data_IF_686082474822
#
_entry.id   IF_686082474822
#
_cell.length_a   1.000
_cell.length_b   1.000
_cell.length_c   1.000
_cell.angle_alpha   90.00
_cell.angle_beta   90.00
_cell.angle_gamma   90.00
#
_symmetry.space_group_name_H-M   'P 1'
#
loop_
_entity.id
_entity.type
_entity.pdbx_description
1 polymer ?
#
# COMPACT_ATOMS: atom_id res chain seq x y z
N UNK A 1 -22.43 7.00 5.50
CA UNK A 1 -22.89 6.88 4.36
C UNK A 1 -22.98 5.60 3.84
N UNK A 2 -24.34 5.26 3.21
CA UNK A 2 -25.14 3.97 3.07
C UNK A 2 -24.31 3.29 2.43
N UNK A 3 -23.53 2.25 2.54
CA UNK A 3 -23.19 1.16 1.16
C UNK A 3 -24.51 0.31 0.73
N UNK A 4 -25.01 0.92 -0.53
CA UNK A 4 -25.53 0.55 -1.32
C UNK A 4 -24.72 -0.95 -1.66
N UNK A 5 -24.88 -2.43 -1.01
CA UNK A 5 -24.56 -3.38 -1.70
C UNK A 5 -25.22 -3.83 -3.05
N UNK A 6 -24.38 -3.74 -3.74
CA UNK A 6 -24.73 -4.59 -4.69
C UNK A 6 -23.95 -6.22 -4.96
N UNK A 7 -24.46 -6.52 -4.27
CA UNK A 7 -24.09 -8.35 -4.45
C UNK A 7 -23.84 -8.86 -5.79
N UNK A 8 -22.81 -8.26 -5.89
CA UNK A 8 -21.73 -9.18 -6.91
C UNK A 8 -21.28 -10.43 -5.96
N UNK A 9 -21.56 -11.80 -6.42
CA UNK A 9 -21.87 -13.31 -6.07
C UNK A 9 -19.74 -13.15 -6.04
N UNK A 10 -19.45 -12.60 -5.22
CA UNK A 10 -17.65 -12.96 -4.67
C UNK A 10 -17.60 -14.01 -4.41
N UNK A 11 -17.02 -14.89 -5.38
CA UNK A 11 -16.89 -16.20 -5.28
C UNK A 11 -15.61 -16.23 -3.98
N UNK A 12 -15.32 -17.04 -2.72
CA UNK A 12 -14.62 -17.40 -2.25
C UNK A 12 -13.46 -18.30 -3.17
N UNK A 13 -12.23 -17.61 -3.10
CA UNK A 13 -10.84 -18.80 -3.48
C UNK A 13 -10.15 -18.76 -2.52
N UNK A 14 -9.62 -20.72 -3.21
CA UNK A 14 -8.31 -21.23 -2.25
C UNK A 14 -7.35 -20.42 -3.03
N UNK A 15 -6.51 -20.04 -1.53
CA UNK A 15 -5.08 -19.66 -2.25
C UNK A 15 -4.20 -20.10 -1.59
N UNK A 16 -3.49 -20.94 -1.87
CA UNK A 16 -1.80 -21.65 -1.56
C UNK A 16 -0.50 -21.00 -1.55
N UNK A 17 -0.52 -21.01 -0.14
CA UNK A 17 1.35 -19.81 0.40
C UNK A 17 1.92 -20.57 -0.53
N UNK A 18 3.07 -19.98 -1.76
CA UNK A 18 4.18 -20.16 -1.97
C UNK A 18 5.30 -19.62 -1.55
N UNK A 19 5.29 -18.38 -0.69
CA UNK A 19 6.24 -18.07 -0.07
C UNK A 19 5.74 -16.78 0.97
N UNK A 20 6.82 -16.75 1.81
CA UNK A 20 6.45 -15.94 2.93
C UNK A 20 8.20 -15.37 2.46
N UNK A 21 7.97 -13.67 3.13
CA UNK A 21 9.36 -13.40 4.15
C UNK A 21 9.14 -12.31 5.27
N UNK A 22 10.08 -12.78 6.03
CA UNK A 22 9.83 -12.04 7.37
C UNK A 22 10.28 -10.77 7.80
N UNK A 23 9.91 -9.52 8.12
CA UNK A 23 10.40 -8.28 8.60
C UNK A 23 10.31 -8.06 10.20
N UNK A 24 11.19 -7.62 11.01
CA UNK A 24 11.30 -7.25 12.53
C UNK A 24 11.03 -8.42 13.07
N UNK A 25 11.39 -9.70 12.98
CA UNK A 25 11.42 -10.86 13.32
C UNK A 25 11.67 -10.89 14.94
N UNK A 26 11.48 -11.09 16.10
CA UNK A 26 11.86 -10.64 17.69
C UNK A 26 11.20 -9.32 17.99
N UNK A 27 10.86 -8.57 17.14
CA UNK A 27 9.83 -7.73 17.81
C UNK A 27 8.41 -7.87 18.09
N UNK A 28 7.91 -7.05 18.66
CA UNK A 28 6.34 -7.42 18.85
C UNK A 28 5.19 -7.59 18.35
N UNK A 29 5.89 -6.80 17.08
CA UNK A 29 4.93 -6.68 16.02
C UNK A 29 5.22 -7.20 14.59
N UNK A 30 5.74 -7.63 14.30
CA UNK A 30 7.11 -8.24 12.75
C UNK A 30 5.89 -7.81 11.77
N UNK A 31 6.15 -7.94 10.32
CA UNK A 31 5.36 -7.80 8.99
C UNK A 31 6.34 -8.92 8.39
N UNK A 32 5.11 -9.55 7.39
CA UNK A 32 5.33 -10.70 6.41
C UNK A 32 4.65 -10.13 5.11
N UNK A 33 5.71 -10.25 4.10
CA UNK A 33 4.89 -10.41 2.81
C UNK A 33 4.35 -12.07 2.64
N UNK A 34 3.19 -12.19 2.23
CA UNK A 34 3.01 -13.35 1.98
C UNK A 34 2.54 -13.66 0.16
N UNK A 35 2.78 -14.33 -0.53
CA UNK A 35 2.60 -14.53 -2.03
C UNK A 35 1.79 -16.20 -2.22
N UNK A 36 0.60 -15.90 -2.61
CA UNK A 36 0.02 -16.37 -2.93
C UNK A 36 -0.66 -17.38 -4.20
N UNK A 37 -0.76 -18.45 -4.79
CA UNK A 37 -0.78 -19.04 -6.21
C UNK A 37 -2.42 -18.53 -5.92
N UNK A 38 -3.01 -18.42 -7.27
CA UNK A 38 -4.47 -18.33 -7.40
C UNK A 38 -4.86 -19.22 -8.17
N UNK A 39 -5.78 -19.75 -8.07
CA UNK A 39 -6.27 -21.14 -8.97
C UNK A 39 -6.63 -20.67 -10.70
N UNK A 40 -6.23 -21.28 -10.92
CA UNK A 40 -5.92 -21.21 -12.61
C UNK A 40 -7.40 -21.16 -13.02
N UNK A 41 -8.62 -21.99 -12.72
CA UNK A 41 -9.43 -21.77 -12.59
C UNK A 41 -10.63 -20.44 -12.10
N UNK A 42 -9.74 -19.47 -11.24
CA UNK A 42 -10.42 -18.24 -10.97
C UNK A 42 -10.51 -17.50 -11.96
N UNK A 43 -11.45 -17.12 -12.43
CA UNK A 43 -11.59 -16.12 -13.43
C UNK A 43 -12.07 -14.64 -12.92
N UNK A 44 -10.51 -14.68 -11.46
CA UNK A 44 -11.07 -13.27 -10.68
C UNK A 44 -9.54 -12.68 -11.24
N UNK A 45 -9.84 -11.49 -12.04
CA UNK A 45 -8.52 -10.10 -12.21
C UNK A 45 -8.49 -9.80 -10.98
N UNK A 46 -7.28 -9.29 -10.78
CA UNK A 46 -7.09 -8.13 -9.54
C UNK A 46 -5.70 -7.47 -10.53
N UNK A 47 -5.77 -6.01 -9.04
CA UNK A 47 -4.60 -5.41 -9.54
C UNK A 47 -4.29 -4.72 -8.42
N UNK A 48 -2.99 -4.57 -8.14
CA UNK A 48 -2.62 -3.52 -6.64
C UNK A 48 -3.67 -2.26 -6.69
N UNK A 49 -3.92 -2.70 -4.84
CA UNK A 49 -4.67 -2.01 -4.70
C UNK A 49 -5.97 -2.80 -4.63
N UNK A 50 -6.15 -2.90 -5.26
CA UNK A 50 -7.60 -4.55 -4.30
C UNK A 50 -7.44 -5.20 -3.52
N UNK A 51 -8.64 -5.32 -2.28
CA UNK A 51 -8.23 -5.83 -1.33
C UNK A 51 -8.73 -7.40 -1.40
N UNK A 52 -8.09 -7.66 -0.42
CA UNK A 52 -7.79 -9.05 0.04
C UNK A 52 -8.77 -9.90 1.21
N UNK A 53 -9.97 -9.94 1.14
CA UNK A 53 -10.81 -9.92 2.45
C UNK A 53 -10.59 -11.79 2.69
N UNK A 54 -10.19 -11.86 4.10
CA UNK A 54 -9.85 -13.29 4.76
C UNK A 54 -10.79 -13.12 6.37
N UNK A 55 -11.42 -14.65 6.50
CA UNK A 55 -12.09 -14.54 7.40
C UNK A 55 -11.58 -15.26 8.45
N UNK A 56 -10.99 -14.79 9.65
CA UNK A 56 -10.04 -15.76 10.71
C UNK A 56 -11.06 -17.00 11.65
N UNK A 57 -12.50 -17.12 11.07
CA UNK A 57 -13.06 -17.92 11.29
C UNK A 57 -14.92 -17.61 11.25
N UNK A 58 -15.44 -18.55 11.22
CA UNK A 58 -17.28 -18.49 10.08
C UNK A 58 -17.67 -17.33 10.88
N UNK A 59 -17.53 -17.13 12.23
CA UNK A 59 -18.65 -15.88 12.50
C UNK A 59 -18.01 -14.35 13.12
N UNK A 60 -16.88 -14.44 12.22
CA UNK A 60 -16.17 -13.23 12.64
C UNK A 60 -16.05 -12.62 11.26
N UNK A 61 -16.17 -11.42 11.18
CA UNK A 61 -15.91 -10.39 10.35
C UNK A 61 -14.68 -10.10 9.54
N UNK A 62 -14.67 -9.91 8.15
CA UNK A 62 -13.28 -10.45 7.63
C UNK A 62 -12.47 -9.38 7.66
N UNK A 63 -11.46 -9.72 7.71
CA UNK A 63 -10.00 -8.70 8.02
C UNK A 63 -9.61 -8.10 6.27
N UNK A 64 -9.39 -6.98 5.34
CA UNK A 64 -9.22 -6.72 4.62
C UNK A 64 -7.86 -6.43 4.64
N UNK A 65 -7.08 -6.78 3.83
CA UNK A 65 -5.89 -6.44 3.17
C UNK A 65 -5.35 -6.15 1.73
N UNK A 66 -4.68 -4.89 1.36
CA UNK A 66 -4.66 -4.07 0.00
C UNK A 66 -3.72 -5.20 -0.76
N UNK A 67 -3.59 -5.43 -1.85
CA UNK A 67 -2.95 -6.24 -2.94
C UNK A 67 -1.91 -5.29 -3.46
N UNK A 68 -0.91 -6.36 -3.13
CA UNK A 68 0.83 -5.54 -3.61
C UNK A 68 0.91 -5.90 -5.20
N UNK A 69 0.13 -7.07 -5.52
CA UNK A 69 0.46 -7.60 -7.21
C UNK A 69 -0.80 -7.51 -8.34
N UNK A 70 -0.74 -7.71 -9.40
CA UNK A 70 -1.87 -7.74 -10.50
C UNK A 70 -2.12 -9.43 -10.58
N UNK A 71 -2.69 -10.04 -11.68
CA UNK A 71 -3.12 -11.01 -11.69
C UNK A 71 -1.50 -11.44 -13.20
N UNK A 72 -1.39 -10.60 -13.96
CA UNK A 72 -0.19 -10.67 -14.39
C UNK A 72 1.19 -10.62 -14.28
N UNK A 73 1.25 -10.82 -12.61
CA UNK A 73 2.77 -11.12 -11.63
C UNK A 73 3.09 -12.84 -11.08
N UNK A 74 1.12 -13.58 -11.87
CA UNK A 74 1.06 -14.59 -11.91
C UNK A 74 0.83 -15.29 -10.09
N UNK A 75 1.16 -14.50 -9.34
CA UNK A 75 0.92 -14.43 -7.79
C UNK A 75 0.17 -13.31 -6.59
N UNK A 76 -0.58 -13.70 -6.12
CA UNK A 76 -1.37 -12.34 -5.34
C UNK A 76 -0.39 -11.85 -4.05
N UNK A 77 0.05 -11.00 -3.94
CA UNK A 77 0.89 -10.86 -2.83
C UNK A 77 0.18 -9.51 -1.78
N UNK A 78 -0.04 -9.94 -0.25
CA UNK A 78 0.03 -9.11 0.30
C UNK A 78 1.07 -8.57 1.23
N UNK A 79 0.93 -7.80 1.76
CA UNK A 79 1.75 -7.54 3.59
C UNK A 79 1.31 -7.05 4.87
N UNK A 80 1.28 -7.84 5.46
CA UNK A 80 0.65 -8.73 6.54
C UNK A 80 1.57 -8.05 7.87
N UNK A 81 1.43 -7.16 8.83
CA UNK A 81 1.44 -6.75 10.56
C UNK A 81 0.93 -7.76 10.92
N UNK A 82 1.87 -8.23 11.94
CA UNK A 82 0.85 -8.99 13.35
C UNK A 82 0.93 -7.77 14.18
N UNK A 83 -0.63 -7.90 14.38
CA UNK A 83 -1.05 -7.26 16.05
C UNK A 83 -0.81 -8.68 17.07
N UNK A 84 -0.86 -8.19 17.99
CA UNK A 84 -0.55 -8.80 19.20
C UNK A 84 -1.94 -9.37 19.69
N UNK A 85 -3.26 -9.11 19.58
CA UNK A 85 -4.15 -9.82 19.44
C UNK A 85 -5.42 -9.70 18.15
N UNK A 86 -4.38 -9.65 17.19
CA UNK A 86 -5.25 -10.10 15.96
C UNK A 86 -5.39 -11.41 15.04
N UNK A 87 -6.28 -11.93 15.45
CA UNK A 87 -6.59 -13.60 15.42
C UNK A 87 -6.71 -13.63 13.60
N UNK A 88 -6.44 -12.80 12.58
CA UNK A 88 -6.41 -12.76 11.71
C UNK A 88 -5.12 -12.89 10.82
N UNK A 89 -4.34 -11.72 11.60
CA UNK A 89 -2.74 -11.76 11.29
C UNK A 89 -2.30 -12.06 11.51
N UNK A 90 -2.46 -13.42 13.45
CA UNK A 90 -1.51 -14.31 13.65
C UNK A 90 -2.15 -15.72 12.66
N UNK A 91 -3.46 -15.96 11.95
CA UNK A 91 -3.36 -17.12 11.29
C UNK A 91 -2.14 -16.68 10.42
N UNK A 92 -2.58 -15.62 9.85
CA UNK A 92 -1.51 -15.48 8.06
C UNK A 92 -0.12 -15.52 8.47
N UNK A 93 0.36 -15.32 9.70
CA UNK A 93 2.18 -15.54 10.53
C UNK A 93 2.63 -16.64 10.36
N UNK A 94 1.31 -17.79 10.90
CA UNK A 94 1.40 -19.16 11.35
C UNK A 94 1.47 -20.06 9.88
N UNK A 95 1.36 -19.65 8.51
CA UNK A 95 1.32 -20.70 7.78
C UNK A 95 2.57 -20.76 7.09
N UNK A 96 2.45 -22.05 6.72
CA UNK A 96 3.20 -22.58 6.22
C UNK A 96 3.13 -22.48 4.58
N UNK A 97 4.81 -22.77 3.85
CA UNK A 97 4.57 -23.11 2.70
C UNK A 97 3.52 -24.49 2.05
N UNK A 98 3.10 -24.05 1.05
CA UNK A 98 1.99 -25.57 1.01
C UNK A 98 0.73 -25.24 1.46
N UNK A 99 0.82 -24.15 2.59
CA UNK A 99 -0.72 -24.00 3.50
C UNK A 99 -1.95 -23.14 2.38
N UNK A 100 -3.22 -23.42 2.44
CA UNK A 100 -4.56 -22.88 2.37
C UNK A 100 -4.96 -22.50 3.31
N UNK A 101 -5.26 -20.96 2.41
CA UNK A 101 -6.66 -20.39 2.80
C UNK A 101 -7.46 -20.18 2.13
N UNK A 102 -8.95 -19.78 2.62
CA UNK A 102 -9.79 -19.06 1.53
C UNK A 102 -10.19 -17.30 2.03
N UNK A 103 -10.20 -17.12 0.64
CA UNK A 103 -10.40 -15.47 0.50
C UNK A 103 -10.97 -15.02 -0.50
N UNK A 104 -11.37 -13.97 -0.61
CA UNK A 104 -12.62 -12.94 -1.39
C UNK A 104 -11.52 -12.11 -1.90
N UNK A 105 -11.32 -11.93 -3.26
CA UNK A 105 -10.91 -10.05 -4.02
C UNK A 105 -12.38 -9.43 -4.00
N UNK A 106 -11.94 -8.36 -3.62
CA UNK A 106 -12.45 -7.35 -3.28
C UNK A 106 -12.36 -6.23 -4.84
N UNK A 107 -12.45 -5.62 -5.74
CA UNK A 107 -11.96 -5.07 -6.32
C UNK A 107 -12.01 -3.50 -5.65
N UNK A 108 -10.95 -2.53 -5.46
CA UNK A 108 -10.89 -1.32 -5.38
C UNK A 108 -10.51 -0.35 -6.46
N UNK A 109 -11.31 -0.06 -7.49
CA UNK A 109 -11.23 1.11 -8.37
C UNK A 109 -10.70 2.51 -7.75
N UNK A 110 -11.68 2.78 -6.80
CA UNK A 110 -11.19 4.18 -5.97
C UNK A 110 -9.67 4.66 -5.63
N UNK A 111 -8.90 3.63 -4.92
CA UNK A 111 -7.55 3.91 -4.92
C UNK A 111 -6.73 2.83 -6.01
N UNK A 112 -6.16 3.77 -6.80
CA UNK A 112 -5.64 3.80 -8.26
C UNK A 112 -4.96 4.72 -9.02
N UNK A 113 -3.78 4.84 -9.48
CA UNK A 113 -2.97 5.76 -10.21
C UNK A 113 -3.92 6.28 -11.41
N UNK A 114 -4.13 7.10 -11.79
CA UNK A 114 -4.80 7.97 -12.82
C UNK A 114 -4.45 7.69 -14.07
N UNK A 115 -4.88 7.35 -15.76
CA UNK A 115 -4.46 7.34 -16.38
C UNK A 115 -3.65 8.74 -16.60
N UNK A 116 -2.85 8.65 -17.63
CA UNK A 116 -1.51 9.66 -18.30
C UNK A 116 -0.15 9.96 -17.35
N UNK A 117 0.51 10.48 -17.87
CA UNK A 117 2.08 11.03 -17.86
C UNK A 117 2.50 11.98 -16.42
N UNK A 118 1.28 12.38 -16.20
CA UNK A 118 1.24 13.69 -14.66
C UNK A 118 2.17 12.69 -13.79
N UNK A 119 3.24 13.47 -12.71
CA UNK A 119 3.79 12.72 -11.70
C UNK A 119 2.63 12.11 -10.89
N UNK A 120 3.43 11.18 -9.97
CA UNK A 120 2.54 10.48 -8.77
C UNK A 120 3.09 10.54 -7.60
N UNK A 121 3.03 10.63 -6.46
CA UNK A 121 3.20 10.64 -5.16
C UNK A 121 2.57 10.14 -4.37
N UNK A 122 3.21 8.61 -3.98
CA UNK A 122 3.09 7.86 -3.10
C UNK A 122 3.28 8.06 -1.72
N UNK A 123 2.42 7.89 -1.15
CA UNK A 123 3.21 8.12 0.37
C UNK A 123 2.46 6.96 1.74
N UNK A 124 3.07 6.64 2.16
CA UNK A 124 2.69 5.04 2.95
C UNK A 124 3.51 5.18 4.07
N UNK A 125 2.86 3.89 5.23
CA UNK A 125 3.55 3.28 6.64
C UNK A 125 3.22 2.21 6.83
N UNK A 126 4.56 1.53 6.89
CA UNK A 126 4.47 0.46 7.59
C UNK A 126 4.05 -0.57 6.32
N UNK A 127 2.78 -1.38 6.73
CA UNK A 127 2.45 -2.34 5.55
C UNK A 127 1.40 -1.76 4.20
N UNK A 128 1.28 -0.18 4.64
CA UNK A 128 0.71 0.35 3.46
C UNK A 128 1.58 1.15 2.30
N UNK A 129 2.65 0.18 2.53
CA UNK A 129 3.82 -0.07 1.25
C UNK A 129 3.11 -1.03 -0.19
N UNK A 130 2.23 -1.92 0.62
CA UNK A 130 2.01 -3.11 -0.26
C UNK A 130 1.39 -2.85 -1.38
N UNK A 131 0.24 -1.87 -1.77
CA UNK A 131 -0.40 -1.27 -2.98
C UNK A 131 0.34 -0.22 -3.44
N UNK A 132 1.13 0.66 -2.80
CA UNK A 132 2.03 1.42 -3.73
C UNK A 132 3.10 0.55 -4.49
N UNK A 133 4.01 -0.37 -3.80
CA UNK A 133 5.11 -1.09 -4.25
C UNK A 133 4.08 -1.63 -5.73
N UNK A 134 3.21 -1.88 -5.68
CA UNK A 134 2.51 -2.97 -6.83
C UNK A 134 2.54 -1.89 -7.94
N UNK A 135 1.41 -0.02 -7.15
CA UNK A 135 2.12 0.54 -8.33
C UNK A 135 3.05 1.17 -9.17
N UNK A 136 4.75 1.17 -8.04
CA UNK A 136 5.96 1.36 -8.73
C UNK A 136 5.93 0.30 -9.65
N UNK A 137 5.78 -1.44 -9.35
CA UNK A 137 6.04 -2.63 -9.97
C UNK A 137 5.93 -1.98 -11.80
N UNK A 138 4.44 -1.35 -11.71
CA UNK A 138 3.69 -1.09 -13.10
C UNK A 138 4.01 -0.05 -13.69
N UNK A 139 5.02 1.03 -13.17
CA UNK A 139 5.28 2.09 -13.64
C UNK A 139 6.67 1.77 -14.76
N UNK A 140 5.94 0.88 -16.18
CA UNK A 140 6.73 0.29 -16.95
C UNK A 140 7.40 1.59 -17.89
N UNK A 141 6.50 2.79 -17.86
CA UNK A 141 6.34 3.66 -18.72
C UNK A 141 7.17 4.93 -18.56
N UNK A 142 7.42 4.47 -17.01
CA UNK A 142 8.99 5.36 -16.51
C UNK A 142 8.05 7.12 -15.88
N UNK A 143 6.50 6.83 -15.47
CA UNK A 143 6.35 8.40 -15.67
C UNK A 143 6.72 8.97 -14.31
N UNK A 144 6.88 10.31 -13.63
CA UNK A 144 7.57 10.43 -12.80
C UNK A 144 6.62 10.19 -11.30
N UNK A 145 7.15 9.13 -10.34
CA UNK A 145 7.24 8.34 -9.52
C UNK A 145 7.57 8.49 -8.50
N UNK A 146 7.57 9.54 -7.26
CA UNK A 146 7.72 9.68 -6.25
C UNK A 146 6.76 8.99 -4.89
N UNK A 147 7.74 8.05 -3.86
CA UNK A 147 7.39 7.11 -3.08
C UNK A 147 8.07 7.46 -1.81
N UNK A 148 7.31 8.20 -0.83
CA UNK A 148 8.12 8.28 0.82
C UNK A 148 7.04 7.20 1.35
N UNK A 149 8.02 6.44 2.20
CA UNK A 149 7.72 5.52 2.63
C UNK A 149 8.39 5.61 4.92
N UNK A 150 7.37 5.49 5.60
CA UNK A 150 7.68 5.26 6.56
C UNK A 150 7.78 3.91 7.67
N UNK A 151 8.91 3.42 8.11
CA UNK A 151 9.28 2.14 9.00
C UNK A 151 9.81 2.26 10.30
N UNK A 152 9.67 1.34 10.87
CA UNK A 152 10.42 1.50 12.57
C UNK A 152 11.74 1.52 11.93
N UNK A 153 12.52 0.92 11.82
CA UNK A 153 13.79 0.73 11.97
C UNK A 153 14.49 0.02 10.38
N UNK A 154 15.56 1.07 9.75
CA UNK A 154 16.72 0.79 8.60
C UNK A 154 16.73 -0.81 8.64
N UNK A 155 17.15 -1.20 9.75
CA UNK A 155 17.90 -2.61 9.67
C UNK A 155 16.86 -4.31 9.61
N UNK A 156 15.71 -3.88 10.56
CA UNK A 156 14.34 -4.70 10.43
C UNK A 156 13.64 -5.11 9.80
N UNK A 157 13.53 -3.63 9.35
CA UNK A 157 11.35 -3.09 8.87
C UNK A 157 11.92 -2.71 7.78
N UNK A 158 12.61 -2.98 6.68
CA UNK A 158 12.76 -2.16 5.61
C UNK A 158 12.11 -3.12 4.44
N UNK A 159 10.66 -2.82 4.68
CA UNK A 159 9.53 -3.76 3.56
C UNK A 159 10.69 -3.75 1.58
N UNK A 160 10.56 -4.23 1.28
CA UNK A 160 10.98 -4.51 -0.26
C UNK A 160 12.20 -3.42 -0.43
N UNK A 161 13.32 -3.44 0.66
CA UNK A 161 14.18 -2.69 0.27
C UNK A 161 15.25 -3.20 -1.12
N UNK A 162 15.19 -4.69 -1.34
CA UNK A 162 16.24 -4.85 -2.83
C UNK A 162 15.17 -4.49 -3.59
N UNK A 163 13.76 -4.35 -3.98
CA UNK A 163 13.17 -4.45 -5.28
C UNK A 163 13.24 -2.82 -5.37
N UNK A 164 12.47 -1.64 -4.40
CA UNK A 164 12.80 -0.37 -4.14
C UNK A 164 14.15 0.35 -4.90
N UNK A 165 15.23 -0.69 -4.58
CA UNK A 165 16.89 -0.06 -4.84
C UNK A 165 16.75 -0.65 -6.20
N UNK A 166 15.96 -1.36 -7.28
CA UNK A 166 15.95 -1.77 -8.25
C UNK A 166 14.96 -1.07 -9.05
N UNK A 167 14.07 -0.47 -8.65
CA UNK A 167 13.27 0.11 -9.05
C UNK A 167 13.74 2.07 -9.11
N UNK A 168 14.60 2.37 -8.18
CA UNK A 168 15.47 3.25 -8.41
C UNK A 168 16.10 3.18 -9.91
N UNK A 169 16.82 1.76 -9.89
CA UNK A 169 18.38 2.07 -10.90
C UNK A 169 17.25 1.85 -12.42
N UNK A 170 16.36 1.29 -12.58
CA UNK A 170 15.85 1.30 -13.77
C UNK A 170 14.86 1.76 -13.99
N UNK A 171 14.48 3.19 -13.31
CA UNK A 171 13.99 4.51 -13.68
C UNK A 171 12.27 4.57 -13.38
N UNK A 172 11.73 3.00 -13.14
CA UNK A 172 10.34 2.92 -12.23
C UNK A 172 10.16 3.97 -11.25
N UNK A 173 10.67 4.14 -10.61
CA UNK A 173 11.01 4.84 -9.19
C UNK A 173 11.78 6.33 -9.29
N UNK A 174 11.20 7.14 -9.59
CA UNK A 174 12.11 8.63 -9.24
C UNK A 174 12.66 9.02 -8.30
N UNK A 175 12.11 8.73 -6.98
CA UNK A 175 12.87 9.11 -5.78
C UNK A 175 11.73 8.15 -4.78
N UNK A 176 12.93 7.86 -3.50
CA UNK A 176 12.47 7.34 -2.53
C UNK A 176 13.13 8.17 -1.42
N UNK A 177 12.07 8.65 -0.76
CA UNK A 177 11.69 9.14 0.58
C UNK A 177 11.76 8.43 1.97
N UNK A 178 12.41 7.82 2.26
CA UNK A 178 12.43 7.61 3.88
C UNK A 178 12.42 8.03 4.94
N UNK A 179 11.69 7.27 5.47
CA UNK A 179 11.61 7.76 7.44
C UNK A 179 11.21 6.42 8.16
N UNK A 180 12.53 6.41 9.26
CA UNK A 180 12.44 5.86 10.33
C UNK A 180 12.13 6.46 11.78
N UNK A 181 10.98 5.32 13.01
CA UNK A 181 10.45 6.29 13.89
C UNK A 181 11.53 5.64 14.89
N UNK A 182 12.13 4.80 14.52
CA UNK A 182 13.22 3.88 15.88
C UNK A 182 14.90 4.44 15.23
N UNK A 183 15.02 5.05 14.50
CA UNK A 183 16.29 5.60 14.41
C UNK A 183 16.91 6.64 15.50
N UNK A 184 18.13 6.56 15.33
CA UNK A 184 19.00 7.55 16.46
C UNK A 184 18.22 9.11 16.09
N UNK A 185 17.89 9.66 14.83
CA UNK A 185 16.77 10.91 14.95
C UNK A 185 15.60 10.48 14.48
N UNK A 186 14.35 10.18 15.36
CA UNK A 186 13.16 9.64 14.90
C UNK A 186 12.50 10.65 13.91
N UNK A 187 12.02 10.04 12.61
CA UNK A 187 11.13 11.06 11.65
C UNK A 187 9.76 9.91 11.47
N UNK A 188 8.95 10.86 11.09
CA UNK A 188 7.56 9.75 10.52
C UNK A 188 7.73 10.60 9.34
N UNK A 189 6.84 10.05 8.22
CA UNK A 189 7.32 10.06 6.56
C UNK A 189 6.20 11.60 6.45
N UNK A 190 5.67 12.14 7.54
CA UNK A 190 4.88 13.47 7.40
C UNK A 190 5.91 14.31 7.16
N UNK A 191 7.46 13.96 8.19
CA UNK A 191 8.41 14.90 8.45
C UNK A 191 9.51 15.47 6.99
N UNK A 192 9.67 13.80 6.60
CA UNK A 192 10.00 13.55 5.62
C UNK A 192 9.63 14.47 4.05
N UNK A 193 8.09 14.26 4.06
CA UNK A 193 7.49 15.26 3.18
C UNK A 193 7.44 16.99 3.15
N UNK A 194 7.71 17.01 4.43
CA UNK A 194 8.22 18.64 5.11
C UNK A 194 9.10 18.82 4.75
N UNK A 195 10.16 18.11 4.64
CA UNK A 195 11.48 18.79 4.15
C UNK A 195 11.89 18.96 2.85
N UNK A 196 11.02 17.59 1.78
CA UNK A 196 10.80 17.90 0.36
C UNK A 196 9.76 18.92 -0.02
N UNK A 197 8.91 20.27 0.97
CA UNK A 197 8.22 20.51 0.65
C UNK A 197 8.01 21.39 -0.59
N UNK A 198 9.09 21.94 -1.27
CA UNK A 198 9.21 22.71 -2.41
C UNK A 198 9.29 21.77 -3.63
N UNK A 199 9.94 20.71 -3.21
CA UNK A 199 10.08 19.43 -4.61
C UNK A 199 8.42 19.18 -4.56
N UNK A 200 7.38 18.94 -3.46
CA UNK A 200 6.10 18.62 -3.64
C UNK A 200 5.32 19.26 -4.67
N UNK A 201 5.29 20.95 -3.99
CA UNK A 201 4.81 21.98 -4.61
C UNK A 201 5.00 21.93 -5.76
N UNK A 202 5.98 21.64 -6.79
CA UNK A 202 6.62 21.47 -7.92
C UNK A 202 5.63 20.41 -8.54
N UNK A 203 5.93 19.43 -8.30
CA UNK A 203 4.82 18.29 -8.57
C UNK A 203 3.43 18.22 -8.41
N UNK A 204 3.19 19.04 -7.59
CA UNK A 204 1.44 19.18 -7.52
C UNK A 204 1.49 20.60 -8.37
N UNK A 205 1.92 21.84 -8.99
CA UNK A 205 1.71 22.66 -9.87
C UNK A 205 1.80 21.98 -11.27
N UNK A 206 2.54 20.38 -11.44
CA UNK A 206 2.78 19.70 -12.52
C UNK A 206 1.23 18.74 -12.39
N UNK A 207 -0.06 18.81 -11.56
CA UNK A 207 -0.63 18.18 -11.34
C UNK A 207 -0.79 16.82 -11.26
N UNK A 208 0.33 16.57 -10.28
CA UNK A 208 0.48 15.29 -9.24
C UNK A 208 -0.51 14.94 -8.53
N UNK A 209 -0.83 13.45 -8.72
CA UNK A 209 -2.05 12.73 -8.62
C UNK A 209 -1.06 12.40 -6.87
N UNK A 210 -2.04 12.82 -5.60
CA UNK A 210 -1.53 11.38 -4.59
C UNK A 210 -2.14 10.41 -4.01
N UNK A 211 -1.75 9.20 -3.57
CA UNK A 211 -1.94 8.46 -3.22
C UNK A 211 -1.46 7.56 -1.55
N UNK A 212 -1.90 7.71 -0.37
CA UNK A 212 -1.85 7.57 0.82
C UNK A 212 -2.61 6.11 1.00
N UNK A 213 -1.54 5.60 1.61
CA UNK A 213 -1.76 4.11 2.42
C UNK A 213 -1.15 3.86 3.91
N UNK A 214 -2.25 3.92 4.82
CA UNK A 214 -1.48 3.48 6.07
C UNK A 214 -2.22 3.90 6.95
N UNK A 215 -2.45 4.55 8.29
CA UNK A 215 -3.07 4.49 9.26
C UNK A 215 -3.89 5.79 9.34
N UNK A 216 -4.97 5.99 9.71
CA UNK A 216 -5.45 6.96 10.10
C UNK A 216 -4.54 8.70 11.13
N UNK A 217 -3.92 8.31 11.62
CA UNK A 217 -3.11 9.16 11.75
C UNK A 217 -2.13 9.67 11.08
N UNK A 218 -1.10 8.87 10.06
CA UNK A 218 -0.60 9.02 8.95
C UNK A 218 -1.09 9.62 8.11
N UNK A 219 -2.32 9.53 7.52
CA UNK A 219 -2.80 9.92 6.74
C UNK A 219 -3.26 11.26 7.39
N UNK A 220 -4.23 12.24 7.98
CA UNK A 220 -3.76 13.27 8.68
C UNK A 220 -2.10 13.86 8.71
N UNK A 221 -1.76 13.41 9.24
CA UNK A 221 -0.44 14.45 9.31
C UNK A 221 0.23 14.62 8.03
N UNK A 222 0.30 13.50 6.71
CA UNK A 222 -0.13 13.52 5.65
C UNK A 222 -0.68 14.97 5.13
N UNK A 223 -1.92 15.34 5.64
CA UNK A 223 -2.86 16.32 4.97
C UNK A 223 -2.37 17.59 5.37
N UNK A 224 -2.01 17.45 6.77
CA UNK A 224 -1.27 18.71 7.56
C UNK A 224 -0.12 19.10 6.85
N UNK A 225 0.56 18.48 6.01
CA UNK A 225 1.19 18.62 5.33
C UNK A 225 1.42 19.68 3.60
N UNK A 226 0.60 18.68 3.35
CA UNK A 226 -0.30 18.92 2.18
C UNK A 226 -0.75 20.24 1.75
N UNK A 227 -2.08 20.20 2.67
CA UNK A 227 -2.84 21.30 2.95
C UNK A 227 -2.14 22.90 2.60
N UNK A 228 -1.15 23.90 3.52
CA UNK A 228 -0.89 24.37 3.10
C UNK A 228 0.31 24.53 1.90
N UNK A 229 1.07 23.65 1.10
CA UNK A 229 1.49 23.70 -0.18
C UNK A 229 -0.13 23.96 -1.04
N UNK A 230 -0.99 23.03 -1.06
CA UNK A 230 -2.16 23.31 -2.04
C UNK A 230 -2.97 24.72 -1.76
N UNK A 231 -2.93 25.61 -0.69
CA UNK A 231 -3.47 26.69 -0.45
C UNK A 231 -2.99 27.71 -1.36
N UNK A 232 -1.39 27.71 -1.42
CA UNK A 232 0.07 28.00 -2.43
C UNK A 232 -0.61 28.59 -3.91
N UNK A 233 -1.09 27.52 -3.86
CA UNK A 233 -1.71 26.90 -5.54
C UNK A 233 -3.04 27.55 -5.51
N UNK A 234 -3.89 28.19 -4.89
CA UNK A 234 -5.30 28.01 -4.60
C UNK A 234 -6.14 26.88 -4.84
N UNK A 235 -5.46 25.65 -4.23
CA UNK A 235 -6.41 24.34 -4.09
C UNK A 235 -6.42 24.26 -2.54
N UNK A 236 -7.16 22.99 -2.51
CA UNK A 236 -7.11 22.36 -1.16
C UNK A 236 -7.33 20.82 -1.06
N UNK A 237 -7.38 20.20 -0.36
CA UNK A 237 -7.31 18.25 -0.48
C UNK A 237 -8.84 18.17 -1.24
N UNK A 238 -10.01 18.94 -0.50
CA UNK A 238 -11.15 18.23 -1.05
C UNK A 238 -11.52 18.40 -2.72
N UNK A 239 -11.00 19.81 -3.01
CA UNK A 239 -10.45 19.64 -4.65
C UNK A 239 -9.84 18.83 -5.09
N UNK A 240 -8.67 18.28 -4.62
CA UNK A 240 -7.58 17.04 -5.51
C UNK A 240 -8.73 15.78 -5.60
N UNK A 241 -9.54 15.46 -4.26
CA UNK A 241 -10.76 14.54 -4.16
C UNK A 241 -11.18 14.55 -5.25
N UNK A 242 -12.05 15.78 -5.34
CA UNK A 242 -12.94 15.70 -6.11
C UNK A 242 -12.57 15.47 -8.07
N UNK A 243 -11.24 15.64 -8.01
CA UNK A 243 -10.09 15.75 -9.00
C UNK A 243 -9.49 14.14 -9.77
N UNK A 244 -9.89 13.41 -8.58
CA UNK A 244 -9.16 11.99 -8.36
C UNK A 244 -7.79 12.28 -7.98
N UNK A 245 -7.23 13.75 -7.97
CA UNK A 245 -5.91 13.42 -7.63
C UNK A 245 -5.61 13.12 -6.40
N UNK A 246 -6.34 13.15 -5.52
CA UNK A 246 -6.07 12.79 -3.75
C UNK A 246 -6.78 11.72 -3.61
N UNK A 247 -6.39 10.44 -3.75
CA UNK A 247 -6.93 9.28 -2.76
C UNK A 247 -6.51 8.77 -1.19
N UNK A 248 -7.22 7.93 -0.70
CA UNK A 248 -6.49 7.06 0.84
C UNK A 248 -7.03 5.95 0.95
N UNK A 249 -6.34 5.06 0.82
CA UNK A 249 -6.56 3.56 1.58
C UNK A 249 -5.86 3.52 2.95
N UNK A 250 -7.39 4.01 3.98
CA UNK A 250 -6.58 4.06 5.52
C UNK A 250 -7.75 2.99 6.28
N UNK A 251 -6.61 2.88 7.33
CA UNK A 251 -7.19 1.44 8.57
C UNK A 251 -6.77 1.97 9.70
#
# INVERSE_FOLDING_TARGET
>A
LHFTAHASCETSQQLQLLSRELYGEGSESPAAVLRFAVSPTSNSRFAPGDLLAIRPGTDLPPRFYSIASGDEDGVLEICVRKQPEGLCSSLLHRLQVGDCIEGVIQAHPEFRPTAGQHPLILVGAGTGLAPLIGFVRKNAHQRPLHLYWGGRSAQSDFLYETQLNEYLADGRLSQLGLAFSQAAKPMYVQDRLLQDADKLLALLQQGAQVLVCGSRDMAAGVRNVLEPLLQQLGLNIEQLRQQGRYREDVY
#
